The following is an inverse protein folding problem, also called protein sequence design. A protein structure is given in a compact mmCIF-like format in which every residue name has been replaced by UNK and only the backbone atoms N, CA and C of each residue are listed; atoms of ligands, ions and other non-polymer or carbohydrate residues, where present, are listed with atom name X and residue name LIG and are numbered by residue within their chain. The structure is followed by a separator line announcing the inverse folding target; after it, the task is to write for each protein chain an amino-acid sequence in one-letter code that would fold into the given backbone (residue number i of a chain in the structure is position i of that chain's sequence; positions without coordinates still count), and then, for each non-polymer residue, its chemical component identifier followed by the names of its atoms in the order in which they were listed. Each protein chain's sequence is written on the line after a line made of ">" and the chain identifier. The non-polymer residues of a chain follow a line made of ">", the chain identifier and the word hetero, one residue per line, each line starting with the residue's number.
data_IF_541279285194
#
_entry.id   IF_541279285194
#
_cell.length_a   1.000
_cell.length_b   1.000
_cell.length_c   1.000
_cell.angle_alpha   90.00
_cell.angle_beta   90.00
_cell.angle_gamma   90.00
#
_symmetry.space_group_name_H-M   'P 1'
#
loop_
_entity.id
_entity.type
_entity.pdbx_description
1 polymer ?
#
# COMPACT_ATOMS: atom_id res chain seq x y z
N UNK A 1 22.88 5.92 -13.16
CA UNK A 1 22.11 5.83 -12.03
C UNK A 1 21.12 4.96 -12.70
N UNK A 2 19.82 5.77 -13.39
CA UNK A 2 18.65 5.04 -13.69
C UNK A 2 19.01 3.45 -13.83
N UNK A 3 19.45 3.57 -15.05
CA UNK A 3 19.85 2.47 -15.88
C UNK A 3 20.49 0.68 -14.71
N UNK A 4 21.31 1.86 -13.57
CA UNK A 4 21.61 0.64 -12.78
C UNK A 4 20.67 0.19 -11.41
N UNK A 5 19.72 1.19 -11.24
CA UNK A 5 18.34 0.87 -10.28
C UNK A 5 17.11 -0.06 -11.05
N UNK A 6 17.54 0.00 -12.68
CA UNK A 6 16.82 -0.87 -13.32
C UNK A 6 17.44 -2.32 -13.41
N UNK A 7 18.40 -2.32 -13.37
CA UNK A 7 19.01 -3.69 -13.20
C UNK A 7 19.34 -4.58 -12.01
N UNK A 8 19.32 -3.40 -10.90
CA UNK A 8 19.09 -3.73 -9.10
C UNK A 8 17.71 -4.30 -9.01
N UNK A 9 16.73 -3.75 -10.03
CA UNK A 9 15.00 -4.13 -9.88
C UNK A 9 14.81 -5.40 -10.39
N UNK A 10 16.03 -6.04 -11.68
CA UNK A 10 15.76 -7.11 -12.22
C UNK A 10 16.13 -8.16 -11.48
N UNK A 11 17.35 -8.03 -10.40
CA UNK A 11 18.37 -8.50 -9.66
C UNK A 11 17.84 -9.10 -8.39
N UNK A 12 17.38 -7.86 -7.48
CA UNK A 12 16.78 -8.15 -6.10
C UNK A 12 15.02 -8.30 -6.13
N UNK A 13 14.40 -9.44 -5.96
CA UNK A 13 13.02 -9.59 -6.52
C UNK A 13 12.01 -8.54 -5.61
N UNK A 14 12.49 -8.13 -4.38
CA UNK A 14 11.73 -7.68 -3.24
C UNK A 14 12.35 -6.13 -3.23
N UNK A 15 13.17 -5.52 -3.83
CA UNK A 15 13.29 -4.29 -4.39
C UNK A 15 12.63 -3.55 -4.65
N UNK A 16 12.12 -2.28 -4.72
CA UNK A 16 11.08 -1.60 -4.73
C UNK A 16 11.56 -0.03 -5.23
N UNK A 17 11.65 0.33 -6.34
CA UNK A 17 13.04 2.15 -6.80
C UNK A 17 11.33 2.48 -7.07
N UNK A 18 11.20 3.93 -6.32
CA UNK A 18 10.15 4.89 -6.61
C UNK A 18 10.69 6.00 -7.15
N UNK A 19 10.22 7.22 -7.34
CA UNK A 19 10.92 8.01 -7.87
C UNK A 19 9.97 9.09 -6.98
N UNK A 20 10.20 10.00 -6.08
CA UNK A 20 8.91 10.89 -5.76
C UNK A 20 8.88 12.33 -6.14
N UNK A 21 7.85 12.51 -6.07
CA UNK A 21 7.64 14.07 -6.62
C UNK A 21 8.68 15.39 -6.78
N UNK A 22 9.15 15.26 -5.43
CA UNK A 22 10.88 15.58 -5.05
C UNK A 22 11.43 15.81 -5.85
N UNK A 23 11.72 14.57 -7.22
CA UNK A 23 12.77 13.55 -7.65
C UNK A 23 13.95 12.86 -7.14
N UNK A 24 13.70 12.69 -5.60
CA UNK A 24 14.27 11.75 -5.20
C UNK A 24 14.38 10.29 -5.76
N UNK A 25 15.34 9.97 -5.60
CA UNK A 25 14.80 8.39 -5.62
C UNK A 25 15.30 7.43 -4.75
N UNK A 26 14.22 6.69 -4.21
CA UNK A 26 13.76 6.16 -2.88
C UNK A 26 13.77 4.45 -3.58
N UNK A 27 14.57 3.52 -2.57
CA UNK A 27 14.47 2.40 -3.24
C UNK A 27 14.08 1.43 -1.58
N UNK A 28 13.18 0.74 -1.83
CA UNK A 28 12.24 0.11 -0.47
C UNK A 28 13.16 -1.57 -0.28
N UNK A 29 13.49 -1.81 0.66
CA UNK A 29 14.01 -3.33 0.70
C UNK A 29 13.98 -3.88 1.95
N UNK A 30 14.20 -5.10 2.76
CA UNK A 30 13.66 -5.49 3.59
C UNK A 30 14.26 -5.47 5.21
N UNK A 31 15.69 -4.62 4.66
CA UNK A 31 16.40 -4.50 6.13
C UNK A 31 17.81 -4.04 5.61
N UNK A 32 18.57 -3.77 6.51
CA UNK A 32 20.32 -3.25 6.06
C UNK A 32 20.93 -4.33 5.55
N UNK A 33 21.12 -5.40 5.65
CA UNK A 33 22.28 -6.28 5.24
C UNK A 33 21.90 -6.29 3.53
N UNK A 34 20.12 -6.36 2.97
CA UNK A 34 19.75 -6.55 1.69
C UNK A 34 20.01 -5.21 1.23
N UNK A 35 19.96 -3.88 2.18
CA UNK A 35 19.83 -2.66 1.42
C UNK A 35 21.31 -2.13 1.38
N UNK A 36 22.30 -3.08 2.00
CA UNK A 36 23.58 -2.78 1.91
C UNK A 36 24.51 -3.50 0.46
N UNK A 37 24.04 -4.82 0.09
CA UNK A 37 24.00 -5.74 -0.99
C UNK A 37 23.69 -5.01 -1.93
N UNK A 38 22.25 -4.77 -2.00
CA UNK A 38 21.95 -3.61 -3.39
C UNK A 38 22.70 -2.11 -3.69
N UNK A 39 23.29 -1.70 -2.96
CA UNK A 39 23.89 -0.16 -2.83
C UNK A 39 25.07 -0.69 -3.02
N UNK A 40 26.00 -1.94 -2.69
CA UNK A 40 27.18 -2.24 -3.42
C UNK A 40 27.40 -2.97 -4.80
N UNK A 41 25.92 -3.38 -5.42
CA UNK A 41 25.93 -3.65 -6.62
C UNK A 41 25.52 -2.60 -7.26
N UNK A 42 24.66 -1.78 -6.93
CA UNK A 42 24.30 -0.20 -7.53
C UNK A 42 25.72 0.50 -7.94
N UNK A 43 26.64 0.81 -6.93
CA UNK A 43 27.80 1.32 -6.74
C UNK A 43 28.75 0.70 -7.98
N UNK A 44 29.33 -0.88 -7.54
CA UNK A 44 30.42 -1.14 -7.65
C UNK A 44 30.21 -2.16 -9.27
N UNK A 45 28.82 -2.84 -9.14
CA UNK A 45 28.58 -3.68 -10.89
C UNK A 45 27.78 -2.96 -11.94
N UNK A 46 26.77 -1.84 -11.60
CA UNK A 46 26.13 -1.39 -12.59
C UNK A 46 25.93 0.12 -12.77
N UNK A 47 26.72 0.59 -12.32
CA UNK A 47 26.74 2.21 -12.39
C UNK A 47 27.92 2.90 -12.73
N UNK A 48 28.96 2.19 -12.08
CA UNK A 48 30.14 2.55 -11.50
C UNK A 48 30.65 4.11 -11.63
N UNK A 49 29.22 4.68 -10.85
CA UNK A 49 29.14 5.75 -9.83
C UNK A 49 29.00 6.04 -8.50
N UNK A 50 29.86 7.59 -7.71
CA UNK A 50 29.96 7.35 -6.46
C UNK A 50 28.33 7.66 -6.04
N UNK A 51 27.45 7.35 -5.38
CA UNK A 51 26.01 7.86 -5.00
C UNK A 51 26.20 7.68 -3.73
N UNK A 52 25.26 9.20 -3.42
CA UNK A 52 25.38 9.40 -1.83
C UNK A 52 24.15 8.92 -1.22
N UNK A 53 23.94 8.47 0.05
CA UNK A 53 22.90 8.07 0.54
C UNK A 53 22.41 8.72 1.46
N UNK A 54 21.07 8.94 1.83
CA UNK A 54 20.34 9.40 2.95
C UNK A 54 20.76 8.14 3.88
N UNK A 55 20.17 8.65 5.22
CA UNK A 55 19.92 8.04 6.20
C UNK A 55 18.93 6.86 5.93
N UNK A 56 19.09 5.69 6.35
CA UNK A 56 17.43 4.76 6.34
C UNK A 56 16.09 5.10 7.16
N UNK A 57 15.31 5.56 6.50
CA UNK A 57 13.85 5.44 6.80
C UNK A 57 12.82 4.39 6.52
N UNK A 58 11.84 4.22 7.43
CA UNK A 58 10.71 3.01 7.21
C UNK A 58 9.57 3.77 6.48
N UNK A 59 8.44 2.73 5.78
CA UNK A 59 7.56 3.31 4.97
C UNK A 59 6.30 3.38 6.71
N UNK A 60 5.75 4.37 6.68
CA UNK A 60 4.69 4.61 7.62
C UNK A 60 3.50 4.24 6.56
N UNK A 61 2.27 3.71 7.51
CA UNK A 61 1.05 3.68 6.84
C UNK A 61 0.33 4.44 7.86
N UNK A 62 -0.82 4.98 7.32
CA UNK A 62 -1.84 5.90 7.87
C UNK A 62 -3.31 5.07 8.37
N UNK A 63 -3.64 5.30 9.48
CA UNK A 63 -4.62 4.43 10.47
C UNK A 63 -5.79 5.45 10.72
N UNK A 64 -7.27 5.00 10.81
CA UNK A 64 -8.36 5.97 11.70
C UNK A 64 -8.64 5.41 13.13
N UNK A 65 -8.83 5.96 14.13
CA UNK A 65 -9.06 5.08 15.61
C UNK A 65 -10.20 5.42 16.28
N UNK A 66 -10.93 6.40 15.04
CA UNK A 66 -12.52 6.97 15.45
C UNK A 66 -12.90 7.03 14.27
N UNK A 67 -14.62 7.04 14.33
CA UNK A 67 -15.59 7.45 13.09
C UNK A 67 -15.31 9.19 12.87
N UNK A 68 -15.11 9.20 11.64
CA UNK A 68 -14.79 10.59 11.02
C UNK A 68 -16.33 10.93 11.09
N UNK A 69 -16.47 11.92 12.39
CA UNK A 69 -17.24 12.95 12.61
C UNK A 69 -18.58 14.05 11.75
N UNK A 70 -17.66 14.50 10.70
CA UNK A 70 -18.54 15.13 9.54
C UNK A 70 -18.75 13.81 8.35
N UNK A 71 -19.79 13.96 7.48
CA UNK A 71 -19.89 13.30 6.24
C UNK A 71 -19.08 14.32 4.87
N UNK A 72 -17.85 13.83 5.28
CA UNK A 72 -16.97 14.71 4.11
C UNK A 72 -17.19 14.43 2.65
N UNK A 73 -17.56 15.47 1.81
CA UNK A 73 -17.79 15.74 0.43
C UNK A 73 -17.10 16.19 -0.38
N UNK A 74 -16.70 15.49 -1.57
CA UNK A 74 -16.42 16.00 -2.96
C UNK A 74 -17.24 16.41 -4.10
N UNK A 75 -17.06 17.16 -4.51
CA UNK A 75 -17.62 17.98 -5.84
C UNK A 75 -16.75 17.73 -7.14
N UNK A 76 -17.02 17.60 -8.39
CA UNK A 76 -16.50 17.24 -9.06
C UNK A 76 -16.48 18.58 -9.67
N UNK A 77 -15.47 19.12 -10.59
CA UNK A 77 -15.22 20.31 -10.99
C UNK A 77 -17.00 21.14 -12.14
N UNK A 78 -17.08 20.00 -12.43
CA UNK A 78 -18.45 20.49 -13.26
C UNK A 78 -20.04 20.00 -12.25
N UNK A 79 -19.64 20.09 -11.60
CA UNK A 79 -20.59 20.41 -10.14
C UNK A 79 -21.99 19.55 -10.50
N UNK A 80 -21.58 18.24 -11.14
CA UNK A 80 -22.60 17.26 -11.06
C UNK A 80 -22.88 16.14 -10.55
N UNK A 81 -21.65 16.29 -10.10
CA UNK A 81 -21.58 14.43 -9.23
C UNK A 81 -21.02 15.37 -8.01
N UNK A 82 -21.55 14.48 -6.55
CA UNK A 82 -21.47 14.91 -5.79
C UNK A 82 -21.30 13.51 -4.54
N UNK A 83 -19.61 13.00 -4.25
CA UNK A 83 -19.48 12.01 -3.61
C UNK A 83 -19.11 11.97 -1.94
N UNK A 84 -20.24 11.13 -0.99
CA UNK A 84 -20.16 11.30 0.18
C UNK A 84 -19.55 9.99 1.03
N UNK A 85 -18.22 10.41 1.75
CA UNK A 85 -17.65 9.41 2.28
C UNK A 85 -17.92 9.40 4.37
N UNK A 86 -17.82 8.33 4.55
CA UNK A 86 -17.25 8.46 6.13
C UNK A 86 -16.47 7.46 6.09
N UNK A 87 -14.96 7.43 7.21
CA UNK A 87 -14.10 6.95 7.51
C UNK A 87 -14.29 5.84 8.70
N UNK A 88 -14.03 4.69 9.29
CA UNK A 88 -14.70 4.19 10.29
C UNK A 88 -13.18 3.16 10.63
N UNK A 89 -12.57 2.82 11.49
CA UNK A 89 -11.76 1.89 11.88
C UNK A 89 -12.46 0.29 11.59
N UNK A 90 -11.84 -0.55 11.20
CA UNK A 90 -11.76 -1.81 10.61
C UNK A 90 -11.77 -2.63 12.42
N UNK A 91 -12.35 -3.32 12.07
CA UNK A 91 -12.40 -5.02 13.35
C UNK A 91 -10.80 -5.50 13.33
N UNK A 92 -11.30 -5.43 14.25
CA UNK A 92 -9.11 -6.39 14.61
C UNK A 92 -8.73 -7.71 14.08
N UNK A 93 -8.03 -7.89 13.18
CA UNK A 93 -8.13 -9.27 12.24
C UNK A 93 -8.30 -8.83 11.54
N UNK A 94 -9.54 -8.45 10.94
CA UNK A 94 -10.06 -8.23 9.16
C UNK A 94 -8.85 -7.74 7.98
N UNK A 95 -8.20 -6.84 9.24
CA UNK A 95 -6.17 -6.21 8.00
C UNK A 95 -5.74 -7.72 8.06
N UNK A 96 -5.61 -8.92 8.94
CA UNK A 96 -5.09 -10.07 8.81
C UNK A 96 -5.33 -10.56 7.58
N UNK A 97 -6.43 -11.01 8.08
CA UNK A 97 -7.52 -11.92 7.07
C UNK A 97 -7.58 -11.54 5.63
N UNK A 98 -7.69 -10.09 5.82
CA UNK A 98 -7.45 -9.58 3.92
C UNK A 98 -5.74 -9.84 3.65
N UNK A 99 -4.99 -9.47 4.20
CA UNK A 99 -3.25 -9.56 3.75
C UNK A 99 -2.97 -11.18 3.34
N UNK A 100 -3.71 -11.78 4.49
CA UNK A 100 -3.40 -13.46 4.04
C UNK A 100 -4.19 -13.92 3.13
N UNK A 101 -5.15 -13.69 2.57
CA UNK A 101 -6.38 -13.85 1.77
C UNK A 101 -7.41 -14.70 1.64
N UNK A 102 -7.38 -14.73 3.11
CA UNK A 102 -8.85 -15.37 3.24
C UNK A 102 -9.93 -15.03 2.63
N UNK A 103 -10.02 -13.71 2.16
CA UNK A 103 -10.82 -12.86 1.94
C UNK A 103 -10.45 -12.52 0.12
N UNK A 104 -11.49 -12.92 -0.52
CA UNK A 104 -11.08 -12.09 -2.11
C UNK A 104 -12.22 -11.48 -2.73
N UNK A 105 -11.79 -10.06 -3.31
CA UNK A 105 -13.01 -9.74 -3.74
C UNK A 105 -13.61 -10.08 -5.01
N UNK A 106 -12.77 -11.15 -5.91
CA UNK A 106 -13.24 -12.07 -7.14
C UNK A 106 -14.21 -12.83 -6.31
N UNK A 107 -14.54 -13.36 -5.30
CA UNK A 107 -15.90 -14.24 -4.88
C UNK A 107 -16.95 -13.66 -5.24
N UNK A 108 -18.21 -14.62 -5.51
CA UNK A 108 -19.52 -14.28 -5.40
C UNK A 108 -19.42 -13.15 -4.18
N UNK A 109 -20.35 -12.18 -4.42
CA UNK A 109 -21.21 -11.35 -3.80
C UNK A 109 -22.28 -11.97 -2.31
N UNK A 110 -21.98 -13.52 -2.42
CA UNK A 110 -23.20 -14.49 -1.63
C UNK A 110 -22.01 -14.66 -0.05
N UNK A 111 -20.76 -15.24 -1.12
CA UNK A 111 -19.89 -15.89 -0.39
C UNK A 111 -18.92 -15.05 1.07
N UNK A 112 -18.66 -13.56 -0.27
CA UNK A 112 -18.63 -12.41 0.94
C UNK A 112 -19.17 -11.78 1.51
N UNK A 113 -20.52 -11.67 1.26
CA UNK A 113 -21.12 -11.44 2.43
C UNK A 113 -21.77 -12.53 3.48
N UNK A 114 -21.78 -13.73 3.73
CA UNK A 114 -21.94 -14.86 4.35
C UNK A 114 -20.36 -15.05 5.37
N UNK A 115 -19.41 -14.57 4.70
CA UNK A 115 -17.99 -14.53 5.95
C UNK A 115 -18.11 -13.62 6.68
N UNK A 116 -18.19 -12.04 6.16
CA UNK A 116 -18.48 -10.90 6.95
C UNK A 116 -19.33 -10.39 8.06
N UNK A 117 -20.63 -10.96 7.21
CA UNK A 117 -21.63 -11.70 8.33
C UNK A 117 -21.17 -12.97 9.62
N UNK A 118 -20.95 -13.87 9.38
CA UNK A 118 -20.56 -15.16 10.80
C UNK A 118 -19.30 -14.47 11.36
N UNK A 119 -18.24 -13.81 10.80
CA UNK A 119 -16.79 -13.21 11.25
C UNK A 119 -16.96 -12.02 12.27
N UNK A 120 -17.73 -11.17 11.77
CA UNK A 120 -17.34 -9.79 12.04
C UNK A 120 -18.65 -9.09 12.57
N UNK A 121 -19.77 -10.15 12.16
CA UNK A 121 -21.26 -9.46 12.38
C UNK A 121 -21.85 -8.34 11.61
N UNK A 122 -21.14 -7.98 10.58
CA UNK A 122 -21.69 -7.24 9.97
C UNK A 122 -23.04 -7.38 8.91
N UNK A 123 -23.74 -6.17 9.21
CA UNK A 123 -24.71 -6.39 8.40
C UNK A 123 -25.35 -6.49 7.19
N UNK A 124 -25.69 -7.76 7.10
CA UNK A 124 -26.55 -7.82 5.36
C UNK A 124 -26.13 -7.28 4.13
N UNK A 125 -26.83 -5.91 4.35
CA UNK A 125 -26.56 -5.00 3.59
C UNK A 125 -24.87 -4.67 3.05
N UNK A 126 -24.74 -3.96 4.20
CA UNK A 126 -23.29 -3.53 4.16
C UNK A 126 -22.03 -4.47 3.57
N UNK A 127 -22.63 -6.43 4.05
CA UNK A 127 -21.74 -6.88 3.83
C UNK A 127 -21.62 -7.30 1.79
N UNK A 128 -22.88 -6.80 1.86
CA UNK A 128 -23.25 -7.01 0.29
C UNK A 128 -22.62 -6.13 -0.81
N UNK A 129 -22.43 -4.63 -0.20
CA UNK A 129 -21.54 -3.73 -0.67
C UNK A 129 -20.78 -3.49 -0.31
N UNK A 130 -19.62 -4.52 -0.48
CA UNK A 130 -18.08 -4.27 -0.61
C UNK A 130 -17.93 -3.97 -2.37
N UNK A 131 -17.14 -2.92 -2.48
CA UNK A 131 -17.10 -2.46 -3.64
C UNK A 131 -15.34 -3.06 -4.42
#
# INVERSE_FOLDING_TARGET
>A
MLEGLRKCNKSYPLLNTKVEESGEHVILGTGELYLDCVMHDLRKMYSEIDIKVADPVVSFCETVVETSSLKCFAETPNKKNKLTMIAEPLEKGLAEDIEGEVVQINWNRKKLGEFFQTKYDWDLLAARSIW
#
